data_IF_293050787414
#
_entry.id   IF_293050787414
#
_cell.length_a   1.000
_cell.length_b   1.000
_cell.length_c   1.000
_cell.angle_alpha   90.00
_cell.angle_beta   90.00
_cell.angle_gamma   90.00
#
_symmetry.space_group_name_H-M   'P 1'
#
loop_
_entity.id
_entity.type
_entity.pdbx_description
1 polymer ?
#
# COMPACT_ATOMS: atom_id res chain seq x y z
N UNK A 1 2.29 -6.25 29.16
CA UNK A 1 3.25 -6.04 29.32
C UNK A 1 4.34 -5.35 28.36
N UNK A 2 3.97 -4.34 27.84
CA UNK A 2 5.01 -3.33 27.07
C UNK A 2 6.48 -3.61 26.90
N UNK A 3 6.95 -4.66 26.41
CA UNK A 3 8.43 -4.52 26.25
C UNK A 3 9.14 -3.72 25.33
N UNK A 4 9.81 -3.01 25.52
CA UNK A 4 10.90 -2.09 25.34
C UNK A 4 10.32 -1.43 23.68
N UNK A 5 9.83 -0.89 22.88
CA UNK A 5 10.21 -0.09 21.93
C UNK A 5 10.89 0.93 21.96
N UNK A 6 11.89 0.53 21.65
CA UNK A 6 13.05 1.91 22.11
C UNK A 6 12.32 3.50 21.40
N UNK A 7 12.48 4.35 22.27
CA UNK A 7 11.97 5.78 21.60
C UNK A 7 11.65 6.48 19.97
N UNK A 8 13.62 5.96 19.77
CA UNK A 8 13.82 6.36 18.14
C UNK A 8 12.30 5.20 17.25
N UNK A 9 12.14 4.19 17.60
CA UNK A 9 11.97 3.45 16.98
C UNK A 9 10.23 4.17 16.41
N UNK A 10 9.53 4.26 17.81
CA UNK A 10 8.32 5.40 18.02
C UNK A 10 8.60 6.42 16.99
N UNK A 11 9.52 7.26 17.22
CA UNK A 11 9.50 8.35 16.19
C UNK A 11 9.22 8.13 14.77
N UNK A 12 10.66 7.06 14.53
CA UNK A 12 10.66 7.12 13.18
C UNK A 12 9.20 5.68 12.78
N UNK A 13 8.78 4.96 13.41
CA UNK A 13 7.25 4.74 12.87
C UNK A 13 5.93 5.78 12.81
N UNK A 14 5.88 6.91 13.55
CA UNK A 14 5.08 8.12 13.24
C UNK A 14 5.25 9.32 12.19
N UNK A 15 6.73 9.26 12.10
CA UNK A 15 7.35 9.78 10.66
C UNK A 15 7.49 9.35 9.53
N UNK A 16 6.97 7.71 9.26
CA UNK A 16 6.33 6.86 8.39
C UNK A 16 5.40 6.97 7.98
N UNK A 17 4.55 6.51 9.12
CA UNK A 17 2.89 7.33 8.70
C UNK A 17 2.58 8.34 8.38
N UNK A 18 3.23 9.73 8.77
CA UNK A 18 3.03 10.84 8.56
C UNK A 18 3.35 11.02 7.37
N UNK A 19 4.42 10.44 6.29
CA UNK A 19 5.00 10.60 5.22
C UNK A 19 3.75 9.69 4.20
N UNK A 20 3.42 8.80 4.56
CA UNK A 20 2.18 7.96 3.84
C UNK A 20 1.14 8.62 3.40
N UNK A 21 0.46 9.28 4.91
CA UNK A 21 -0.66 10.49 4.76
C UNK A 21 -0.87 11.59 4.25
N UNK A 22 0.64 12.02 3.89
CA UNK A 22 0.58 13.41 3.87
C UNK A 22 1.24 13.18 2.01
N UNK A 23 1.54 11.98 1.83
CA UNK A 23 1.10 12.21 0.14
C UNK A 23 -0.28 12.09 -0.51
N UNK A 24 -1.59 11.94 0.63
CA UNK A 24 -2.79 11.99 -0.35
C UNK A 24 -3.09 13.50 -0.40
N UNK A 25 -2.32 14.51 -0.01
CA UNK A 25 -2.66 15.69 -0.56
C UNK A 25 -2.42 16.14 -1.92
N UNK A 26 -3.40 16.84 -2.32
CA UNK A 26 -3.29 17.02 -3.68
C UNK A 26 -3.12 16.01 -4.80
N UNK A 27 -3.73 14.64 -4.42
CA UNK A 27 -4.43 13.53 -5.60
C UNK A 27 -5.93 13.75 -5.90
N UNK A 28 -5.76 12.68 -6.91
CA UNK A 28 -6.79 12.73 -8.21
C UNK A 28 -8.28 12.81 -7.05
N UNK A 29 -9.38 13.00 -7.18
CA UNK A 29 -10.80 13.77 -6.12
C UNK A 29 -11.36 12.10 -6.06
N UNK A 30 -11.36 11.54 -7.32
CA UNK A 30 -11.72 10.01 -7.49
C UNK A 30 -11.31 8.96 -6.40
N UNK A 31 -9.85 9.09 -6.30
CA UNK A 31 -9.08 8.54 -6.00
C UNK A 31 -9.22 8.79 -4.15
N UNK A 32 -9.40 9.96 -3.91
CA UNK A 32 -9.75 10.48 -2.89
C UNK A 32 -11.26 10.06 -2.16
N UNK A 33 -12.08 9.84 -3.12
CA UNK A 33 -13.40 9.49 -2.91
C UNK A 33 -13.29 7.98 -2.66
N UNK A 34 -12.63 7.14 -3.29
CA UNK A 34 -12.39 6.04 -2.82
C UNK A 34 -11.87 5.57 -1.39
N UNK A 35 -10.96 6.10 -0.87
CA UNK A 35 -9.75 6.46 -0.05
C UNK A 35 -10.68 6.63 1.66
N UNK A 36 -11.82 7.97 1.20
CA UNK A 36 -12.68 8.11 1.97
C UNK A 36 -13.92 7.33 2.32
N UNK A 37 -14.45 6.65 1.45
CA UNK A 37 -15.50 5.40 1.51
C UNK A 37 -14.63 4.32 2.26
N UNK A 38 -13.50 3.95 2.16
CA UNK A 38 -13.05 3.12 2.74
C UNK A 38 -12.57 3.60 4.55
N UNK A 39 -11.92 4.73 4.49
CA UNK A 39 -11.93 5.18 6.42
C UNK A 39 -13.52 5.34 7.05
N UNK A 40 -14.34 5.36 5.77
CA UNK A 40 -15.22 5.47 7.34
C UNK A 40 -15.89 4.50 7.73
N UNK A 41 -15.67 3.22 6.66
CA UNK A 41 -16.47 2.04 7.01
C UNK A 41 -16.01 1.30 8.19
N UNK A 42 -16.92 0.71 8.83
CA UNK A 42 -16.66 0.07 9.99
C UNK A 42 -16.84 -1.76 10.18
N UNK A 43 -17.88 -1.77 9.38
CA UNK A 43 -18.01 -3.43 8.57
C UNK A 43 -16.96 -3.93 7.86
N UNK A 44 -15.84 -4.52 8.48
CA UNK A 44 -14.80 -5.20 7.75
C UNK A 44 -14.84 -6.14 6.84
N UNK A 45 -16.50 -6.52 6.53
CA UNK A 45 -16.54 -6.86 4.77
C UNK A 45 -16.50 -6.20 3.63
N UNK A 46 -17.38 -5.23 4.12
CA UNK A 46 -17.39 -3.69 3.43
C UNK A 46 -15.96 -3.12 3.34
N UNK A 47 -15.25 -2.83 4.12
CA UNK A 47 -14.10 -2.75 4.10
C UNK A 47 -13.42 -3.16 3.26
N UNK A 48 -13.05 -4.39 3.22
CA UNK A 48 -12.44 -5.14 2.14
C UNK A 48 -13.10 -4.71 0.93
N UNK A 49 -14.45 -4.44 0.24
CA UNK A 49 -14.81 -4.24 -0.93
C UNK A 49 -14.70 -3.10 -1.19
N UNK A 50 -14.58 -1.90 -0.47
CA UNK A 50 -14.11 -0.63 -0.58
C UNK A 50 -12.12 -0.66 -0.90
N UNK A 51 -11.56 -1.22 -0.11
CA UNK A 51 -10.35 -1.37 -0.44
C UNK A 51 -9.86 -1.95 -1.76
N UNK A 52 -10.84 -3.15 -2.34
CA UNK A 52 -10.65 -3.62 -3.64
C UNK A 52 -10.92 -2.59 -4.62
N UNK A 53 -12.11 -1.76 -4.07
CA UNK A 53 -12.36 -0.73 -5.42
C UNK A 53 -11.46 0.21 -5.02
N UNK A 54 -10.65 0.59 -4.30
CA UNK A 54 -9.38 1.45 -4.72
C UNK A 54 -7.96 1.07 -5.18
N UNK A 55 -7.90 -0.07 -5.04
CA UNK A 55 -6.89 -1.26 -6.12
C UNK A 55 -7.10 -1.11 -7.35
N UNK A 56 -8.35 -1.07 -7.31
CA UNK A 56 -8.80 -1.67 -8.98
C UNK A 56 -9.03 -0.28 -9.45
N UNK A 57 -9.03 0.94 -8.69
CA UNK A 57 -9.18 2.46 -9.30
C UNK A 57 -7.13 2.72 -9.64
N UNK A 58 -6.71 2.08 -9.22
CA UNK A 58 -5.09 2.55 -8.94
C UNK A 58 -4.86 1.81 -10.08
N UNK A 59 -5.48 0.47 -10.41
CA UNK A 59 -4.96 -0.40 -11.35
C UNK A 59 -5.14 0.19 -12.99
N UNK A 60 -6.73 0.88 -12.53
CA UNK A 60 -6.89 1.29 -13.66
C UNK A 60 -6.29 3.14 -14.49
N UNK A 61 -5.85 3.36 -13.29
CA UNK A 61 -4.67 4.46 -13.19
C UNK A 61 -3.14 4.09 -13.82
N UNK A 62 -2.89 3.07 -13.48
CA UNK A 62 -1.72 2.41 -13.77
C UNK A 62 -1.37 1.80 -15.69
N UNK A 63 -2.60 1.49 -16.21
CA UNK A 63 -2.78 1.71 -17.60
C UNK A 63 -3.30 2.60 -18.08
N UNK A 64 -4.10 3.57 -17.91
CA UNK A 64 -3.47 4.94 -18.35
C UNK A 64 -2.61 5.42 -18.54
N UNK A 65 -1.57 5.26 -17.40
CA UNK A 65 -0.08 5.70 -17.60
C UNK A 65 0.57 4.92 -18.33
N UNK A 66 0.42 3.29 -18.80
CA UNK A 66 1.41 2.95 -19.24
C UNK A 66 0.64 2.81 -20.98
N UNK A 67 -0.43 3.50 -20.88
CA UNK A 67 -1.05 3.87 -22.55
C UNK A 67 -0.80 5.26 -22.87
N UNK A 68 0.06 6.05 -22.07
CA UNK A 68 0.19 7.74 -22.13
C UNK A 68 1.72 7.22 -22.18
N UNK A 69 2.90 7.96 -23.10
CA UNK A 69 4.09 7.65 -22.81
C UNK A 69 4.90 8.44 -21.45
N UNK A 70 5.32 7.70 -20.42
CA UNK A 70 5.18 8.16 -19.00
C UNK A 70 6.23 9.14 -18.78
N UNK A 71 7.22 9.27 -19.72
CA UNK A 71 8.34 10.31 -19.74
C UNK A 71 8.13 11.63 -18.72
N UNK A 72 6.93 12.16 -19.16
CA UNK A 72 6.59 13.35 -19.30
C UNK A 72 5.69 14.36 -17.66
N UNK A 73 5.22 12.77 -16.78
CA UNK A 73 3.83 12.71 -16.05
C UNK A 73 4.87 12.76 -14.35
N UNK A 74 5.78 13.69 -13.96
CA UNK A 74 6.00 13.69 -12.84
C UNK A 74 5.46 14.55 -11.77
N UNK A 75 4.27 14.94 -12.11
CA UNK A 75 2.53 15.03 -10.96
C UNK A 75 1.75 14.61 -12.01
N UNK A 76 -0.07 14.65 -11.39
CA UNK A 76 -1.42 14.29 -11.34
C UNK A 76 -1.07 13.02 -11.53
N UNK A 77 -2.03 12.02 -11.93
CA UNK A 77 -2.01 10.85 -11.87
C UNK A 77 -0.97 9.48 -11.40
N UNK A 78 0.32 9.93 -11.64
CA UNK A 78 1.35 9.05 -11.55
C UNK A 78 1.88 9.23 -10.19
N UNK A 79 1.37 10.56 -9.31
CA UNK A 79 1.67 10.98 -7.94
C UNK A 79 0.83 9.86 -7.29
N UNK A 80 -0.64 10.30 -7.87
CA UNK A 80 -2.04 9.57 -7.01
C UNK A 80 -1.90 8.36 -7.03
N UNK A 81 -0.96 7.60 -8.30
CA UNK A 81 -0.60 5.82 -8.58
C UNK A 81 0.28 5.47 -7.13
N UNK A 82 1.51 6.62 -7.04
CA UNK A 82 2.49 5.83 -6.30
C UNK A 82 2.00 6.75 -4.99
N UNK A 83 1.68 7.33 -4.48
CA UNK A 83 0.86 7.88 -3.22
C UNK A 83 -0.07 6.71 -2.65
N UNK A 84 -1.09 6.22 -3.76
CA UNK A 84 -1.88 5.46 -3.51
C UNK A 84 -1.31 4.17 -3.35
N UNK A 85 -0.55 3.34 -3.86
CA UNK A 85 -0.09 2.04 -3.75
C UNK A 85 0.76 2.42 -2.44
N UNK A 86 1.49 3.46 -2.09
CA UNK A 86 2.01 3.19 -0.97
C UNK A 86 0.53 3.10 0.22
N UNK A 87 -0.10 4.20 0.38
CA UNK A 87 -1.35 4.34 1.43
C UNK A 87 -1.72 2.27 1.50
N UNK A 88 -2.45 2.44 0.32
CA UNK A 88 -3.00 1.01 0.14
C UNK A 88 -2.58 0.06 0.67
N UNK A 89 -0.89 -0.25 0.60
CA UNK A 89 -0.28 -1.64 0.80
C UNK A 89 -0.48 -1.58 2.51
N UNK A 90 -0.34 -0.53 2.97
CA UNK A 90 -0.56 -0.53 4.63
C UNK A 90 -2.10 -1.04 5.21
N UNK A 91 -3.08 0.20 4.42
CA UNK A 91 -4.28 -0.42 4.56
C UNK A 91 -4.48 -1.43 4.65
N UNK A 92 -4.21 -2.55 3.67
CA UNK A 92 -4.08 -3.89 2.89
C UNK A 92 -4.27 -4.91 4.29
N UNK A 93 -2.64 -4.24 4.59
CA UNK A 93 -2.04 -5.77 5.69
C UNK A 93 -2.39 -5.50 6.76
N UNK A 94 -3.11 -4.27 6.95
CA UNK A 94 -3.82 -4.35 8.55
C UNK A 94 -5.25 -4.86 8.57
N UNK A 95 -6.17 -4.80 7.43
CA UNK A 95 -7.17 -4.98 7.33
C UNK A 95 -6.71 -6.55 7.24
N UNK A 96 -5.73 -7.37 6.61
CA UNK A 96 -6.08 -8.63 6.59
C UNK A 96 -5.33 -9.66 7.82
N UNK A 97 -4.96 -8.81 8.65
CA UNK A 97 -4.73 -9.00 10.13
C UNK A 97 -6.04 -8.93 10.93
N UNK A 98 -6.66 -7.86 10.66
CA UNK A 98 -7.86 -7.37 11.24
C UNK A 98 -9.26 -8.40 10.93
N UNK A 99 -9.34 -9.37 9.43
CA UNK A 99 -10.38 -10.05 9.12
C UNK A 99 -10.02 -11.41 9.88
N UNK A 100 -10.94 -12.61 9.47
CA UNK A 100 -11.05 -13.99 9.99
C UNK A 100 -11.06 -14.92 8.88
N UNK A 101 -10.53 -16.00 8.83
CA UNK A 101 -10.54 -17.20 8.01
C UNK A 101 -10.78 -16.53 6.33
N UNK A 102 -11.91 -17.15 5.60
CA UNK A 102 -11.94 -16.43 4.02
C UNK A 102 -11.68 -15.24 3.99
N UNK A 103 -12.97 -14.25 4.93
CA UNK A 103 -12.36 -12.69 4.52
C UNK A 103 -10.59 -12.21 4.59
N UNK A 104 -10.02 -12.78 5.64
CA UNK A 104 -8.37 -12.63 6.06
C UNK A 104 -8.02 -13.06 4.16
N UNK A 105 -8.04 -14.26 3.85
CA UNK A 105 -7.72 -14.16 2.32
C UNK A 105 -7.62 -13.68 1.23
N UNK A 106 -9.04 -13.13 0.82
CA UNK A 106 -9.16 -11.96 0.18
C UNK A 106 -8.41 -10.91 0.48
N UNK A 107 -8.31 -10.00 1.82
CA UNK A 107 -7.79 -8.82 1.89
C UNK A 107 -6.19 -9.25 2.14
N UNK A 108 -5.40 -10.27 2.21
CA UNK A 108 -4.48 -10.37 1.97
C UNK A 108 -4.09 -10.66 0.76
N UNK A 109 -5.09 -11.26 -0.27
CA UNK A 109 -4.83 -11.16 -1.62
C UNK A 109 -4.92 -9.68 -2.41
N UNK A 110 -5.34 -8.87 -2.03
CA UNK A 110 -5.82 -7.25 -2.25
C UNK A 110 -4.11 -6.43 -1.83
N UNK A 111 -3.28 -6.86 -0.63
CA UNK A 111 -2.36 -6.63 -0.17
C UNK A 111 -1.09 -6.97 -1.24
N UNK A 112 -1.31 -8.22 -1.14
CA UNK A 112 -0.77 -8.94 -2.53
C UNK A 112 -0.59 -8.36 -3.83
N UNK A 113 -2.11 -8.06 -4.28
CA UNK A 113 -2.78 -7.01 -5.90
C UNK A 113 -1.54 -5.94 -5.60
N UNK A 114 -1.77 -5.32 -4.57
CA UNK A 114 -0.89 -4.01 -4.79
C UNK A 114 0.35 -4.05 -4.69
N UNK A 115 1.00 -4.98 -4.40
CA UNK A 115 2.89 -5.16 -4.61
C UNK A 115 2.82 -5.55 -5.88
N UNK A 116 2.24 -6.15 -6.75
CA UNK A 116 2.05 -7.12 -8.29
C UNK A 116 2.31 -5.60 -9.40
N UNK A 117 1.11 -5.36 -8.74
CA UNK A 117 1.18 -3.23 -8.99
C UNK A 117 2.34 -2.89 -8.91
N UNK A 118 2.82 -2.87 -8.07
CA UNK A 118 4.24 -1.84 -7.97
C UNK A 118 5.21 -2.23 -8.53
N UNK A 119 5.34 -3.23 -8.44
CA UNK A 119 6.39 -4.18 -9.07
C UNK A 119 6.50 -4.02 -10.94
N UNK A 120 5.34 -3.73 -11.30
CA UNK A 120 4.82 -3.68 -12.63
C UNK A 120 4.86 -2.44 -12.85
N UNK A 121 4.47 -1.01 -12.08
CA UNK A 121 5.43 0.32 -12.17
C UNK A 121 6.72 0.27 -11.99
N UNK A 122 7.72 -0.07 -11.90
CA UNK A 122 8.84 -0.68 -11.07
C UNK A 122 9.15 -0.62 -12.52
N UNK A 123 9.20 -1.77 -12.87
CA UNK A 123 9.56 -2.55 -14.12
C UNK A 123 9.46 -1.85 -15.77
N UNK A 124 8.29 -0.52 -15.61
CA UNK A 124 8.42 0.51 -16.80
C UNK A 124 8.45 1.47 -16.49
N UNK A 125 8.77 2.46 -14.76
CA UNK A 125 9.07 3.72 -14.83
C UNK A 125 10.28 4.06 -13.97
N UNK A 126 11.04 2.80 -13.25
CA UNK A 126 11.85 2.99 -12.26
C UNK A 126 12.21 1.86 -11.33
N UNK A 127 12.99 1.22 -11.12
CA UNK A 127 13.59 0.22 -10.75
C UNK A 127 14.26 0.47 -9.41
N UNK A 128 14.16 -0.02 -8.08
CA UNK A 128 14.04 0.06 -7.06
C UNK A 128 14.73 -1.10 -6.48
N UNK A 129 16.29 -1.45 -6.15
CA UNK A 129 16.45 -2.88 -5.33
C UNK A 129 16.05 -3.05 -4.34
N UNK A 130 15.86 -2.13 -3.56
CA UNK A 130 15.46 -2.25 -1.73
C UNK A 130 13.87 -2.40 -2.08
N UNK A 131 13.30 -1.48 -2.87
CA UNK A 131 11.22 -2.07 -2.63
C UNK A 131 11.01 -3.52 -3.61
N UNK A 132 12.13 -4.10 -4.38
CA UNK A 132 12.04 -5.40 -4.93
C UNK A 132 12.38 -6.48 -3.59
N UNK A 133 13.44 -6.35 -2.83
CA UNK A 133 13.86 -7.45 -1.84
C UNK A 133 12.66 -6.92 -1.07
N UNK A 134 12.39 -5.86 -0.19
CA UNK A 134 10.69 -5.70 0.60
C UNK A 134 9.52 -6.05 0.50
N UNK A 135 9.25 -5.67 -0.43
CA UNK A 135 8.19 -6.43 -1.04
C UNK A 135 7.95 -7.65 -1.34
N UNK A 136 9.26 -8.34 -2.01
CA UNK A 136 8.91 -9.64 -1.65
C UNK A 136 9.20 -10.58 -0.97
N UNK A 137 9.64 -9.92 0.71
CA UNK A 137 9.87 -10.05 1.79
C UNK A 137 8.32 -10.13 2.36
N UNK A 138 7.62 -8.94 1.94
CA UNK A 138 5.99 -8.67 2.07
C UNK A 138 5.48 -9.79 1.90
N UNK A 139 5.23 -10.05 0.56
CA UNK A 139 4.53 -11.06 -0.46
C UNK A 139 4.49 -12.42 0.34
N UNK A 140 5.63 -12.38 0.90
CA UNK A 140 5.85 -13.89 0.91
C UNK A 140 5.36 -14.05 2.93
N UNK A 141 5.09 -13.12 3.30
CA UNK A 141 4.36 -12.89 4.50
C UNK A 141 3.49 -13.39 4.67
N UNK A 142 2.25 -12.10 3.70
CA UNK A 142 0.78 -12.61 3.04
C UNK A 142 0.34 -13.95 2.82
N UNK A 143 1.24 -14.87 2.71
CA UNK A 143 0.68 -15.62 2.01
C UNK A 143 -0.36 -16.37 3.50
N UNK A 144 -1.39 -16.78 2.75
CA UNK A 144 -2.62 -17.05 3.87
C UNK A 144 -2.44 -18.51 4.45
N UNK A 145 -1.58 -19.42 3.61
CA UNK A 145 -1.45 -20.45 4.36
C UNK A 145 0.15 -20.51 5.67
N UNK A 146 0.75 -19.36 5.62
CA UNK A 146 2.19 -19.19 6.16
C UNK A 146 1.94 -17.79 6.65
N UNK A 147 0.68 -17.21 7.32
CA UNK A 147 0.91 -15.84 7.66
C UNK A 147 1.75 -15.29 8.64
N UNK A 148 2.87 -14.18 8.32
CA UNK A 148 3.93 -13.75 9.76
C UNK A 148 3.27 -13.15 10.68
N UNK A 149 4.35 -13.17 11.74
CA UNK A 149 3.56 -12.65 12.64
C UNK A 149 3.06 -10.70 12.86
N UNK A 150 1.97 -10.19 12.73
CA UNK A 150 1.42 -8.96 12.96
C UNK A 150 1.96 -7.89 12.86
N UNK A 151 2.93 -7.82 14.42
CA UNK A 151 3.58 -6.91 14.43
C UNK A 151 4.84 -6.86 13.67
N UNK A 152 5.13 -7.54 13.48
CA UNK A 152 6.60 -7.72 12.74
C UNK A 152 6.26 -7.56 10.49
N UNK A 153 5.27 -7.56 10.79
CA UNK A 153 4.39 -7.75 8.81
C UNK A 153 3.66 -6.47 8.74
N UNK A 154 3.33 -5.71 9.67
CA UNK A 154 2.58 -4.35 9.77
C UNK A 154 3.86 -3.68 9.61
N UNK A 155 4.94 -3.66 10.37
CA UNK A 155 5.85 -2.51 10.40
C UNK A 155 6.98 -2.65 8.89
N UNK A 156 7.31 -4.12 8.33
CA UNK A 156 7.66 -4.51 7.12
C UNK A 156 6.76 -3.43 6.12
N UNK A 157 5.39 -3.53 6.44
CA UNK A 157 4.24 -2.96 5.28
C UNK A 157 4.48 -1.59 5.08
N UNK A 158 5.14 -0.85 6.26
CA UNK A 158 5.32 0.46 6.30
C UNK A 158 6.85 0.72 5.47
N UNK A 159 7.68 -0.21 5.79
CA UNK A 159 8.78 -0.04 4.91
C UNK A 159 8.63 0.24 3.57
N UNK A 160 7.79 -0.86 3.22
CA UNK A 160 7.53 -1.32 1.72
C UNK A 160 6.81 0.18 1.53
N UNK A 161 5.89 1.01 2.37
CA UNK A 161 5.32 1.87 1.95
C UNK A 161 6.19 3.20 1.33
N UNK A 162 6.87 3.42 2.24
CA UNK A 162 8.35 4.11 2.20
C UNK A 162 9.37 4.27 0.89
N UNK A 163 9.77 2.97 0.51
CA UNK A 163 9.95 2.72 -0.54
C UNK A 163 9.43 2.58 -1.35
N UNK A 164 8.43 2.56 -1.69
CA UNK A 164 7.34 2.97 -3.01
C UNK A 164 7.18 4.61 -2.99
N UNK A 165 7.00 4.95 -1.96
CA UNK A 165 7.26 6.91 -2.25
C UNK A 165 8.41 7.15 -2.76
N UNK A 166 9.84 6.89 -2.82
CA UNK A 166 10.57 7.00 -2.54
C UNK A 166 10.99 6.43 -4.21
N UNK A 167 10.26 6.41 -5.37
CA UNK A 167 9.51 6.04 -6.61
C UNK A 167 9.63 7.83 -7.19
N UNK A 168 9.05 8.38 -6.50
CA UNK A 168 8.60 9.91 -6.63
C UNK A 168 10.12 10.75 -7.33
N UNK A 169 11.29 10.49 -6.38
CA UNK A 169 12.13 11.41 -6.18
C UNK A 169 13.13 12.24 -5.26
#
# INVERSE_FOLDING_TARGET
>A
MLKDFKPAFIFAWIAMVNDVETCLQDLDESFLKCVDEFLRESDLREKIRKLSRAEGYLRYLFFELVGHNMKDLRGGDLKTLICGLSYLIVQGVKLCYETDNGDQEIACGISRDILDLTFSLMMRWRRDETLLKLGAELWTRLDPENLGEREETVALSLEVARAILNLLG
#
